data_IF_851505472547
#
_entry.id   IF_851505472547
#
_cell.length_a   1.000
_cell.length_b   1.000
_cell.length_c   1.000
_cell.angle_alpha   90.00
_cell.angle_beta   90.00
_cell.angle_gamma   90.00
#
_symmetry.space_group_name_H-M   'P 1'
#
loop_
_entity.id
_entity.type
_entity.pdbx_description
1 polymer ?
#
# COMPACT_ATOMS: atom_id res chain seq x y z
N UNK A 1 14.41 6.04 3.54
CA UNK A 1 15.74 6.58 3.40
C UNK A 1 16.47 5.52 2.57
N UNK A 2 16.09 4.80 1.51
CA UNK A 2 17.37 3.47 1.07
C UNK A 2 17.34 4.14 0.23
N UNK A 3 16.51 5.07 -0.82
CA UNK A 3 17.05 4.59 -2.16
C UNK A 3 17.86 6.34 -2.45
N UNK A 4 17.64 7.26 -1.28
CA UNK A 4 18.62 8.32 -1.41
C UNK A 4 19.61 8.62 -0.49
N UNK A 5 19.89 7.64 0.19
CA UNK A 5 21.33 7.84 1.16
C UNK A 5 22.74 8.31 0.96
N UNK A 6 23.06 7.41 -0.05
CA UNK A 6 24.14 8.28 -0.55
C UNK A 6 24.20 9.48 -1.35
N UNK A 7 22.89 9.86 -2.18
CA UNK A 7 22.40 11.35 -2.55
C UNK A 7 22.72 12.44 -1.70
N UNK A 8 22.19 12.15 -0.47
CA UNK A 8 22.19 13.08 0.66
C UNK A 8 23.48 13.19 1.12
N UNK A 9 24.37 12.62 1.26
CA UNK A 9 25.50 12.15 1.94
C UNK A 9 26.43 13.07 1.17
N UNK A 10 26.49 12.96 0.10
CA UNK A 10 26.77 13.66 -1.13
C UNK A 10 26.95 14.85 -1.14
N UNK A 11 25.78 15.07 -1.30
CA UNK A 11 25.39 16.43 -0.82
C UNK A 11 25.73 17.26 0.24
N UNK A 12 26.17 16.58 1.56
CA UNK A 12 27.05 17.13 2.71
C UNK A 12 25.81 17.03 3.71
N UNK A 13 24.85 16.05 3.89
CA UNK A 13 24.04 15.58 5.03
C UNK A 13 24.41 14.77 5.69
N UNK A 14 24.68 14.48 7.12
CA UNK A 14 25.29 13.60 8.04
C UNK A 14 25.00 12.52 7.91
N UNK A 15 25.61 11.16 7.95
CA UNK A 15 24.66 10.39 8.27
C UNK A 15 24.39 9.76 9.78
N UNK A 16 24.62 10.59 10.71
CA UNK A 16 23.69 10.47 11.63
C UNK A 16 22.60 11.27 12.32
N UNK A 17 22.58 12.63 10.79
CA UNK A 17 21.39 12.80 11.43
C UNK A 17 20.03 12.38 10.06
N UNK A 18 20.32 11.21 9.14
CA UNK A 18 19.86 10.64 8.06
C UNK A 18 19.68 9.20 9.03
N UNK A 19 20.55 8.93 9.93
CA UNK A 19 19.89 7.56 10.55
C UNK A 19 18.93 8.03 11.14
N UNK A 20 18.63 9.24 11.78
CA UNK A 20 17.58 9.34 12.53
C UNK A 20 16.37 9.79 11.47
N UNK A 21 16.47 10.44 10.77
CA UNK A 21 15.15 10.57 9.69
C UNK A 21 14.38 9.13 9.45
N UNK A 22 15.64 8.15 9.19
CA UNK A 22 15.51 6.79 8.72
C UNK A 22 14.56 5.80 9.29
N UNK A 23 14.44 6.44 11.16
CA UNK A 23 13.66 5.19 12.74
C UNK A 23 12.42 5.68 12.07
N UNK A 24 12.34 7.35 11.47
CA UNK A 24 10.86 7.92 11.34
C UNK A 24 9.95 7.72 10.25
N UNK A 25 10.63 7.06 9.45
CA UNK A 25 9.85 6.29 7.92
C UNK A 25 9.13 4.84 8.19
N UNK A 26 8.17 5.02 7.47
CA UNK A 26 7.00 4.05 7.67
C UNK A 26 7.40 2.83 7.53
N UNK A 27 7.24 1.89 7.73
CA UNK A 27 8.26 0.60 8.01
C UNK A 27 9.96 0.76 8.43
N UNK A 28 10.26 1.28 9.47
CA UNK A 28 11.42 1.30 9.88
C UNK A 28 11.30 0.40 10.94
N UNK A 29 12.48 -0.72 11.01
CA UNK A 29 12.66 -1.84 11.55
C UNK A 29 12.88 -1.29 13.58
N UNK A 30 13.21 0.12 13.40
CA UNK A 30 13.21 0.21 15.11
C UNK A 30 12.47 0.51 15.34
N UNK A 31 11.93 -0.26 16.52
CA UNK A 31 10.78 -0.52 17.09
C UNK A 31 10.96 0.37 18.20
N UNK A 32 11.79 0.47 19.04
CA UNK A 32 11.19 1.19 20.05
C UNK A 32 10.46 0.92 20.97
N UNK A 33 10.02 1.62 22.03
CA UNK A 33 8.86 1.09 22.94
C UNK A 33 7.07 1.18 22.28
N UNK A 34 7.74 0.72 20.67
CA UNK A 34 6.00 0.53 20.16
C UNK A 34 5.53 -0.93 20.85
N UNK A 35 4.29 -0.29 21.44
CA UNK A 35 3.32 -1.59 21.25
C UNK A 35 1.42 -1.42 19.88
N UNK A 36 1.81 -2.41 19.53
CA UNK A 36 0.90 -2.35 18.50
C UNK A 36 -0.61 -2.23 18.99
N UNK A 37 -1.21 -1.61 18.26
CA UNK A 37 -2.80 -1.17 18.49
C UNK A 37 -3.64 -2.61 18.29
N UNK A 38 -4.73 -3.00 18.32
CA UNK A 38 -5.30 -4.40 17.80
C UNK A 38 -5.92 -3.97 16.48
N UNK A 39 -5.64 -4.81 15.66
CA UNK A 39 -6.18 -5.41 14.14
C UNK A 39 -7.32 -5.77 13.83
N UNK A 40 -8.10 -5.72 13.39
CA UNK A 40 -8.95 -6.39 12.65
C UNK A 40 -8.78 -7.71 12.58
N UNK A 41 -9.49 -8.81 12.34
CA UNK A 41 -9.59 -10.00 12.85
C UNK A 41 -8.74 -10.86 12.12
N UNK A 42 -8.70 -10.61 10.77
CA UNK A 42 -7.99 -11.36 9.78
C UNK A 42 -6.61 -10.80 9.43
N UNK A 43 -6.50 -9.56 9.81
CA UNK A 43 -5.07 -8.95 9.80
C UNK A 43 -4.22 -9.35 11.37
N UNK A 44 -5.07 -9.18 12.32
CA UNK A 44 -4.25 -9.73 13.57
C UNK A 44 -3.48 -11.29 13.46
N UNK A 45 -4.83 -12.47 12.84
CA UNK A 45 -4.45 -13.38 12.42
C UNK A 45 -2.87 -14.20 11.97
N UNK A 46 -2.89 -12.75 11.02
CA UNK A 46 -1.51 -13.03 10.07
C UNK A 46 -0.19 -12.63 10.68
N UNK A 47 -0.68 -11.50 11.63
CA UNK A 47 0.33 -10.93 12.74
C UNK A 47 0.75 -12.56 13.69
N UNK A 48 -0.37 -12.59 14.32
CA UNK A 48 -0.25 -13.81 14.83
C UNK A 48 0.33 -15.01 14.74
N UNK A 49 0.28 -15.13 13.30
CA UNK A 49 1.13 -16.55 12.57
C UNK A 49 2.30 -16.32 12.67
N UNK A 50 1.99 -14.80 11.98
CA UNK A 50 4.04 -14.72 11.73
C UNK A 50 4.94 -14.62 13.53
N UNK A 51 3.95 -14.26 14.18
CA UNK A 51 4.49 -14.05 15.93
C UNK A 51 5.15 -15.56 16.60
N UNK A 52 4.44 -16.66 16.01
CA UNK A 52 4.21 -17.71 16.48
C UNK A 52 5.85 -18.61 15.51
N UNK A 53 6.45 -17.70 14.49
CA UNK A 53 7.29 -18.23 13.86
C UNK A 53 9.10 -17.10 14.44
N UNK A 54 8.44 -15.88 14.32
CA UNK A 54 9.36 -14.83 14.41
C UNK A 54 8.64 -13.93 15.66
N UNK A 55 9.14 -13.73 16.67
CA UNK A 55 8.06 -12.56 17.45
C UNK A 55 8.79 -11.17 16.96
N UNK A 56 9.77 -10.87 16.78
CA UNK A 56 10.67 -9.57 16.47
C UNK A 56 10.02 -9.39 15.36
N UNK A 57 10.05 -10.18 14.39
CA UNK A 57 9.39 -9.92 12.44
C UNK A 57 8.39 -9.23 12.66
N UNK A 58 7.08 -10.34 14.10
CA UNK A 58 6.16 -9.95 13.90
C UNK A 58 5.67 -8.65 14.50
N UNK A 59 6.49 -7.94 15.26
CA UNK A 59 6.69 -6.71 15.61
C UNK A 59 6.90 -5.60 15.14
N UNK A 60 7.57 -5.91 14.07
CA UNK A 60 7.89 -5.44 12.72
C UNK A 60 7.06 -4.72 11.94
N UNK A 61 6.26 -6.16 11.49
CA UNK A 61 5.04 -6.21 10.58
C UNK A 61 3.59 -5.38 11.40
N UNK A 62 3.54 -5.36 12.78
CA UNK A 62 2.50 -4.95 13.47
C UNK A 62 2.77 -3.15 13.22
N UNK A 63 3.83 -3.39 13.57
CA UNK A 63 4.16 -1.71 13.33
C UNK A 63 3.73 -1.19 12.13
N UNK A 64 4.52 -1.43 10.62
CA UNK A 64 4.27 -1.03 9.88
C UNK A 64 2.53 -1.03 9.13
N UNK A 65 1.88 -2.47 9.90
CA UNK A 65 0.41 -2.18 9.46
C UNK A 65 -0.15 -1.57 10.36
N UNK A 66 0.33 -0.84 11.85
CA UNK A 66 -0.51 0.12 11.86
C UNK A 66 0.04 1.68 11.80
N UNK A 67 1.39 1.80 11.12
CA UNK A 67 1.66 3.30 10.33
C UNK A 67 0.85 3.53 9.29
N UNK A 68 0.31 2.27 8.23
CA UNK A 68 -0.70 2.06 7.57
C UNK A 68 -1.55 2.62 7.86
N UNK A 69 -2.44 1.91 8.80
CA UNK A 69 -3.64 2.59 9.09
C UNK A 69 -3.45 4.32 9.37
N UNK A 70 -2.55 4.18 10.10
CA UNK A 70 -2.68 6.04 10.03
C UNK A 70 -2.41 6.53 8.98
N UNK A 71 -1.78 6.28 8.20
CA UNK A 71 -1.88 6.75 6.42
C UNK A 71 -3.49 6.87 5.98
N UNK A 72 -4.33 5.32 6.30
CA UNK A 72 -5.34 5.35 5.89
C UNK A 72 -6.37 6.57 6.52
N UNK A 73 -6.40 6.23 7.78
CA UNK A 73 -6.99 7.26 8.05
C UNK A 73 -7.10 8.58 8.13
N UNK A 74 -5.92 8.95 7.77
CA UNK A 74 -5.20 10.44 7.31
C UNK A 74 -5.81 10.67 5.86
N UNK A 75 -5.55 9.64 5.19
CA UNK A 75 -6.43 9.89 3.45
C UNK A 75 -7.84 9.94 3.46
N UNK A 76 -8.62 8.71 4.53
CA UNK A 76 -10.14 9.13 4.66
C UNK A 76 -10.56 10.30 5.20
N UNK A 77 -9.54 10.77 6.31
CA UNK A 77 -9.81 12.09 7.23
C UNK A 77 -9.80 13.45 5.74
N UNK A 78 -9.26 13.52 4.67
CA UNK A 78 -8.62 14.83 3.74
C UNK A 78 -9.80 14.65 2.77
N UNK A 79 -10.00 13.14 2.03
CA UNK A 79 -10.85 13.14 0.80
C UNK A 79 -12.26 13.57 1.43
N UNK A 80 -12.73 14.28 0.25
CA UNK A 80 -14.04 14.97 0.10
C UNK A 80 -15.37 13.05 0.32
N UNK A 81 -16.41 13.47 0.79
CA UNK A 81 -17.30 12.53 0.91
C UNK A 81 -17.43 12.24 -1.11
N UNK A 82 -17.42 10.73 -1.52
CA UNK A 82 -17.82 9.72 -2.50
C UNK A 82 -15.98 10.19 -2.95
N UNK A 83 -15.08 10.30 -2.71
CA UNK A 83 -13.82 10.74 -3.21
C UNK A 83 -13.65 8.98 -3.50
N UNK A 84 -12.77 8.73 -4.50
CA UNK A 84 -12.22 6.69 -4.57
C UNK A 84 -11.07 7.53 -4.09
N UNK A 85 -10.18 6.41 -3.82
CA UNK A 85 -8.61 6.24 -3.33
C UNK A 85 -8.19 5.06 -4.11
N UNK A 86 -7.01 4.94 -4.10
CA UNK A 86 -6.33 3.58 -4.73
C UNK A 86 -4.97 3.77 -3.87
N UNK A 87 -4.67 2.67 -3.64
CA UNK A 87 -3.36 1.90 -2.96
C UNK A 87 -2.47 0.86 -3.47
N UNK A 88 -1.42 1.37 -3.94
CA UNK A 88 -1.00 -0.01 -4.58
C UNK A 88 0.43 -0.51 -3.90
N UNK A 89 -0.23 -1.54 -3.57
CA UNK A 89 1.13 -2.48 -2.56
C UNK A 89 1.45 -3.42 -2.72
N UNK A 90 3.04 -4.11 -2.64
CA UNK A 90 3.62 -5.16 -3.18
C UNK A 90 3.13 -5.97 -1.90
N UNK A 91 3.04 -7.69 -2.06
CA UNK A 91 3.22 -8.40 -1.07
C UNK A 91 4.16 -8.85 -0.28
N UNK A 92 4.47 -9.14 0.79
CA UNK A 92 5.62 -9.75 1.38
C UNK A 92 5.65 -11.27 1.49
N UNK A 93 6.67 -11.83 1.72
CA UNK A 93 6.89 -13.08 2.32
C UNK A 93 8.05 -12.77 2.95
N UNK A 94 7.37 -12.97 4.94
CA UNK A 94 8.20 -12.91 5.95
C UNK A 94 8.48 -14.50 6.40
N UNK A 95 9.56 -14.86 6.79
CA UNK A 95 9.53 -16.25 7.37
C UNK A 95 9.39 -17.20 6.35
N UNK A 96 8.63 -17.18 5.16
CA UNK A 96 8.27 -18.24 4.44
C UNK A 96 6.91 -17.82 4.60
N UNK A 97 5.98 -17.65 5.49
CA UNK A 97 4.53 -16.53 5.34
C UNK A 97 4.74 -15.66 4.23
N UNK A 98 3.54 -15.87 3.42
CA UNK A 98 3.25 -14.68 2.65
C UNK A 98 2.12 -13.91 3.26
N UNK A 99 2.69 -12.59 3.94
CA UNK A 99 1.74 -11.76 4.47
C UNK A 99 0.75 -11.15 3.85
N UNK A 100 0.17 -11.52 2.58
CA UNK A 100 -0.89 -10.80 1.50
C UNK A 100 -0.79 -9.42 2.07
N UNK A 101 -0.10 -8.73 2.14
CA UNK A 101 -0.25 -7.52 2.45
C UNK A 101 -1.34 -7.06 2.00
N UNK A 102 -1.41 -6.50 0.65
CA UNK A 102 -3.02 -6.37 0.57
C UNK A 102 -4.08 -6.65 0.75
N UNK A 103 -4.62 -7.83 0.95
CA UNK A 103 -5.44 -7.68 2.41
C UNK A 103 -5.63 -7.28 3.18
N UNK A 104 -4.57 -7.27 4.48
CA UNK A 104 -4.30 -6.65 5.47
C UNK A 104 -4.77 -5.16 4.94
N UNK A 105 -4.62 -4.45 4.61
CA UNK A 105 -4.59 -2.92 4.13
C UNK A 105 -5.66 -2.68 3.71
N UNK A 106 -6.23 -3.60 2.81
CA UNK A 106 -8.07 -3.50 2.62
C UNK A 106 -8.79 -3.75 3.72
N UNK A 107 -8.64 -4.91 4.67
CA UNK A 107 -9.72 -4.68 5.83
C UNK A 107 -9.35 -3.22 6.58
N UNK A 108 -7.93 -3.25 6.91
CA UNK A 108 -7.52 -2.04 8.34
C UNK A 108 -8.35 -0.54 7.42
N UNK A 109 -8.77 -0.60 5.96
CA UNK A 109 -9.36 0.21 5.24
C UNK A 109 -10.44 0.28 5.46
N UNK A 110 -10.81 -0.94 5.76
CA UNK A 110 -12.93 -0.91 6.09
C UNK A 110 -12.52 -0.50 7.18
N UNK A 111 -11.69 -0.86 8.27
CA UNK A 111 -11.96 -0.90 9.74
C UNK A 111 -12.09 0.63 10.29
N UNK A 112 -10.82 1.33 9.01
CA UNK A 112 -10.70 3.12 9.26
C UNK A 112 -12.09 3.63 8.91
N UNK A 113 -12.54 3.26 7.58
CA UNK A 113 -14.02 4.03 7.52
C UNK A 113 -14.22 3.62 5.78
N UNK A 114 -13.07 3.28 5.19
CA UNK A 114 -13.43 3.14 3.86
C UNK A 114 -14.56 2.00 3.18
N UNK A 115 -15.40 2.20 2.28
CA UNK A 115 -15.16 1.06 1.66
C UNK A 115 -14.69 0.54 0.40
N UNK A 116 -14.34 -0.90 0.60
CA UNK A 116 -13.64 -2.02 -0.30
C UNK A 116 -14.48 -1.92 -1.60
N UNK A 117 -14.04 -1.05 -2.91
CA UNK A 117 -14.12 -1.58 -3.82
C UNK A 117 -13.85 -2.45 -4.79
N UNK A 118 -13.05 -2.81 -5.12
CA UNK A 118 -11.59 -4.32 -5.38
C UNK A 118 -10.39 -4.02 -5.22
N UNK A 119 -9.96 -5.28 -5.20
CA UNK A 119 -8.55 -5.67 -5.43
C UNK A 119 -8.07 -6.38 -6.67
N UNK A 120 -7.22 -5.95 -7.42
CA UNK A 120 -6.89 -6.17 -8.38
C UNK A 120 -5.43 -6.11 -8.68
N UNK A 121 -4.72 -7.13 -8.98
CA UNK A 121 -3.55 -7.66 -9.47
C UNK A 121 -2.91 -7.45 -10.78
N UNK A 122 -1.37 -6.77 -10.52
CA UNK A 122 -0.81 -6.14 -11.19
C UNK A 122 0.46 -6.39 -11.56
N UNK A 123 1.20 -7.60 -12.47
CA UNK A 123 1.88 -8.19 -12.70
C UNK A 123 2.61 -6.75 -13.45
N UNK A 124 3.89 -7.24 -12.32
CA UNK A 124 5.52 -6.29 -12.96
C UNK A 124 6.52 -6.69 -14.00
N UNK A 125 6.21 -6.25 -14.28
CA UNK A 125 6.97 -6.35 -15.73
C UNK A 125 8.98 -6.69 -15.63
N UNK A 126 9.27 -8.06 -15.74
CA UNK A 126 10.64 -8.25 -15.15
C UNK A 126 11.73 -7.16 -15.88
N UNK A 127 11.37 -6.95 -17.42
CA UNK A 127 12.57 -6.81 -18.40
C UNK A 127 12.55 -4.98 -18.48
N UNK A 128 11.70 -3.96 -17.61
CA UNK A 128 11.71 -2.56 -17.30
C UNK A 128 11.60 -2.36 -15.90
N UNK A 129 12.76 -2.74 -15.02
CA UNK A 129 13.54 -2.18 -14.26
C UNK A 129 14.52 -1.74 -14.21
N UNK A 130 15.12 -0.54 -13.22
CA UNK A 130 16.04 0.32 -13.64
C UNK A 130 17.44 -0.49 -13.23
N UNK A 131 17.39 -2.00 -13.63
CA UNK A 131 18.75 -2.79 -13.31
C UNK A 131 18.63 -3.93 -14.38
N UNK A 132 20.07 -4.34 -14.72
CA UNK A 132 19.37 -5.01 -15.86
C UNK A 132 19.25 -6.67 -15.69
N UNK A 133 18.48 -7.24 -15.99
CA UNK A 133 17.38 -8.37 -16.12
C UNK A 133 18.67 -9.43 -16.88
N UNK A 134 18.61 -10.26 -15.86
CA UNK A 134 19.86 -11.85 -16.64
C UNK A 134 18.62 -12.44 -17.36
N UNK A 135 19.06 -13.22 -18.69
CA UNK A 135 18.43 -14.13 -19.54
C UNK A 135 19.25 -15.40 -19.15
N UNK A 136 18.45 -16.47 -18.82
CA UNK A 136 19.34 -17.31 -18.19
C UNK A 136 18.54 -18.43 -17.27
N UNK A 137 18.86 -19.83 -17.01
CA UNK A 137 17.92 -20.31 -16.69
C UNK A 137 18.61 -21.08 -14.80
N UNK A 138 19.51 -19.97 -13.99
CA UNK A 138 19.36 -20.45 -12.87
C UNK A 138 19.02 -18.79 -12.17
N UNK A 139 17.92 -19.56 -11.45
CA UNK A 139 17.40 -18.50 -10.59
C UNK A 139 17.90 -18.18 -9.64
N UNK A 140 18.78 -17.26 -9.77
CA UNK A 140 19.50 -16.36 -8.50
C UNK A 140 18.15 -15.44 -7.45
N UNK A 141 18.55 -15.46 -6.13
CA UNK A 141 18.03 -14.44 -5.01
C UNK A 141 17.15 -13.10 -5.93
N UNK A 142 17.80 -12.64 -6.61
CA UNK A 142 17.62 -11.54 -7.11
C UNK A 142 16.49 -11.78 -7.74
N UNK A 143 16.05 -12.79 -8.68
CA UNK A 143 15.00 -13.36 -9.71
C UNK A 143 13.83 -13.74 -8.81
N UNK A 144 13.88 -13.77 -7.72
CA UNK A 144 12.75 -14.20 -6.45
C UNK A 144 12.22 -12.57 -5.81
N UNK A 145 12.68 -11.38 -6.81
CA UNK A 145 11.68 -10.06 -6.58
C UNK A 145 10.44 -10.29 -6.67
N UNK A 146 9.18 -10.08 -6.16
CA UNK A 146 7.99 -9.67 -6.13
C UNK A 146 7.74 -8.96 -7.55
N UNK A 147 7.11 -10.56 -8.34
CA UNK A 147 6.76 -10.20 -9.67
C UNK A 147 5.02 -9.88 -10.11
N UNK A 148 4.67 -9.16 -8.71
CA UNK A 148 3.16 -8.96 -8.35
C UNK A 148 2.93 -7.81 -7.38
N UNK A 149 1.79 -6.73 -7.76
CA UNK A 149 1.80 -5.92 -6.97
C UNK A 149 0.17 -5.68 -7.15
N UNK A 150 -0.48 -5.26 -6.23
CA UNK A 150 -2.19 -5.32 -6.24
C UNK A 150 -2.17 -3.62 -5.77
N UNK A 151 -3.38 -3.45 -6.40
CA UNK A 151 -4.62 -2.29 -6.65
C UNK A 151 -5.39 -2.23 -5.82
N UNK A 152 -5.34 -1.65 -4.43
CA UNK A 152 -6.62 -1.92 -4.08
C UNK A 152 -7.70 -0.50 -4.35
N UNK A 153 -8.32 -0.75 -4.57
CA UNK A 153 -9.85 0.36 -4.69
C UNK A 153 -10.61 1.11 -3.71
N UNK A 154 -10.53 1.85 -3.42
CA UNK A 154 -11.37 2.38 -2.09
C UNK A 154 -12.41 3.66 -2.00
N UNK A 155 -13.42 3.40 -1.83
CA UNK A 155 -14.39 4.73 -2.06
C UNK A 155 -14.32 5.46 -0.14
N UNK A 156 -14.47 6.97 -0.28
CA UNK A 156 -14.94 7.53 1.20
C UNK A 156 -16.53 7.80 0.84
N UNK A 157 -17.21 7.02 2.24
CA UNK A 157 -18.52 6.72 2.02
C UNK A 157 -19.23 8.52 2.56
N UNK A 158 -20.06 9.15 1.55
CA UNK A 158 -21.02 9.78 2.34
C UNK A 158 -21.24 10.19 4.03
N UNK A 159 -20.87 10.73 4.23
CA UNK A 159 -21.41 11.15 5.87
C UNK A 159 -22.85 11.38 5.91
N UNK A 160 -23.68 9.87 6.04
CA UNK A 160 -24.95 10.01 6.44
C UNK A 160 -26.02 8.76 5.11
N UNK A 161 -25.15 7.77 5.24
CA UNK A 161 -26.04 6.86 4.73
C UNK A 161 -25.64 5.55 4.95
N UNK A 162 -25.84 5.29 5.79
CA UNK A 162 -26.38 3.34 6.06
C UNK A 162 -27.48 3.41 5.25
N UNK A 163 -27.38 3.00 4.05
CA UNK A 163 -28.15 2.51 2.75
C UNK A 163 -28.38 3.29 2.05
N UNK A 164 -27.36 3.55 0.84
CA UNK A 164 -28.02 4.13 -0.25
C UNK A 164 -27.03 3.50 -1.85
N UNK A 165 -26.85 2.01 -1.59
CA UNK A 165 -26.26 1.70 -2.85
C UNK A 165 -27.50 1.10 -3.39
N UNK A 166 -27.89 2.32 -4.18
CA UNK A 166 -29.03 2.06 -5.33
C UNK A 166 -29.28 3.50 -5.96
N UNK A 167 -28.34 3.73 -7.06
CA UNK A 167 -28.68 4.74 -8.35
C UNK A 167 -28.35 6.02 -8.09
N UNK A 168 -27.83 6.18 -9.27
CA UNK A 168 -27.67 8.11 -9.92
C UNK A 168 -26.70 8.62 -9.52
N UNK A 169 -25.73 8.85 -10.29
CA UNK A 169 -24.30 9.62 -10.45
C UNK A 169 -22.77 9.24 -10.35
N UNK A 170 -22.75 8.20 -10.05
CA UNK A 170 -21.32 7.45 -9.92
C UNK A 170 -20.62 7.22 -11.09
N UNK A 171 -21.25 7.28 -12.23
CA UNK A 171 -20.46 5.82 -13.30
C UNK A 171 -19.18 6.53 -13.42
N UNK A 172 -18.95 8.15 -13.63
CA UNK A 172 -17.23 8.84 -13.75
C UNK A 172 -16.54 8.35 -12.80
N UNK A 173 -16.92 7.97 -11.46
CA UNK A 173 -16.21 7.97 -10.34
C UNK A 173 -15.58 6.60 -10.39
N UNK A 174 -16.86 5.65 -10.67
CA UNK A 174 -16.92 4.13 -10.77
C UNK A 174 -15.81 3.73 -12.34
N UNK A 175 -15.73 5.04 -13.37
CA UNK A 175 -14.97 4.61 -14.07
C UNK A 175 -13.67 4.80 -14.31
N UNK A 176 -13.69 5.79 -13.48
CA UNK A 176 -11.77 6.42 -12.73
C UNK A 176 -11.12 5.28 -11.85
N UNK A 177 -12.03 4.81 -11.21
CA UNK A 177 -11.13 3.59 -10.56
C UNK A 177 -11.37 2.76 -11.18
N UNK A 178 -12.11 2.03 -12.10
CA UNK A 178 -11.64 0.73 -12.99
C UNK A 178 -10.44 1.33 -13.80
N UNK A 179 -10.72 2.43 -14.19
CA UNK A 179 -9.17 3.20 -15.20
C UNK A 179 -8.26 2.84 -14.24
N UNK A 180 -8.48 3.21 -12.72
CA UNK A 180 -7.25 3.42 -12.07
C UNK A 180 -6.63 1.85 -11.36
N UNK A 181 -7.67 0.68 -11.39
CA UNK A 181 -7.37 -0.60 -11.16
C UNK A 181 -7.28 -0.95 -12.37
N UNK A 182 -7.58 -1.12 -13.14
CA UNK A 182 -7.31 -2.04 -14.76
C UNK A 182 -5.75 -1.43 -15.39
N UNK A 183 -4.87 -0.22 -14.80
CA UNK A 183 -3.88 -0.03 -14.98
C UNK A 183 -3.10 1.13 -16.15
N UNK A 184 -4.55 1.06 -16.88
CA UNK A 184 -4.58 1.98 -18.24
C UNK A 184 -3.49 3.56 -17.41
N UNK A 185 -2.32 3.52 -18.37
CA UNK A 185 -2.03 4.60 -17.97
C UNK A 185 -2.46 5.91 -18.48
N UNK A 186 -2.97 6.67 -17.77
CA UNK A 186 -3.29 8.20 -17.89
C UNK A 186 -1.70 9.04 -18.30
N UNK A 187 -1.93 9.14 -19.62
CA UNK A 187 -1.01 9.72 -19.94
C UNK A 187 -1.23 11.13 -20.07
N UNK A 188 -2.59 11.69 -20.21
CA UNK A 188 -2.77 13.02 -20.37
C UNK A 188 -4.00 13.66 -19.45
N UNK A 189 -4.53 14.64 -19.35
CA UNK A 189 -5.49 14.68 -18.70
C UNK A 189 -7.04 14.33 -19.37
N UNK A 190 -6.62 14.40 -20.82
CA UNK A 190 -7.84 13.72 -21.86
C UNK A 190 -8.18 12.73 -21.90
N UNK A 191 -7.07 11.56 -20.74
CA UNK A 191 -7.15 10.37 -20.65
C UNK A 191 -8.32 10.14 -19.54
N UNK A 192 -8.70 11.05 -18.93
CA UNK A 192 -9.90 10.83 -17.83
C UNK A 192 -11.12 10.04 -18.28
N UNK A 193 -12.05 9.50 -17.68
CA UNK A 193 -13.06 8.62 -18.26
C UNK A 193 -14.18 9.85 -18.42
N UNK A 194 -13.79 11.04 -17.78
CA UNK A 194 -15.13 12.41 -18.02
C UNK A 194 -14.10 13.61 -17.91
N UNK A 195 -14.76 14.43 -19.11
CA UNK A 195 -14.65 15.76 -18.90
C UNK A 195 -14.14 16.43 -17.85
N UNK A 196 -13.43 17.35 -17.52
CA UNK A 196 -12.82 18.28 -16.51
C UNK A 196 -13.58 19.90 -16.85
N UNK A 197 -14.17 19.59 -18.15
CA UNK A 197 -14.99 20.89 -17.86
C UNK A 197 -15.71 21.70 -17.03
N UNK A 198 -15.32 22.70 -16.67
CA UNK A 198 -16.10 23.69 -16.03
C UNK A 198 -16.02 24.91 -16.23
#
# INVERSE_FOLDING_TARGET
>A
MRAHKFSLVWIGRPIEELARWRARYIGAERLGDFTPPPFPPETQSIVDALARRDTKRSRVLAKYLAEMRDVLAEMHRVLRPDAPAAVVVGTSIMRGLNIQTHLCLAEIATDVGFDLVRISERKLDRDRRMMPARFGKKSSQIEERMHHEYVIGLLKPEAGNERAIQELDNESQYEMLETLVEGRRLRDIADLPFDLAI
#
